data_IF_089257185150
#
_entry.id   IF_089257185150
#
_cell.length_a   1.000
_cell.length_b   1.000
_cell.length_c   1.000
_cell.angle_alpha   90.00
_cell.angle_beta   90.00
_cell.angle_gamma   90.00
#
_symmetry.space_group_name_H-M   'P 1'
#
loop_
_entity.id
_entity.type
_entity.pdbx_description
1 polymer ?
#
# COMPACT_ATOMS: atom_id res chain seq x y z
N UNK A 1 3.40 5.93 -12.99
CA UNK A 1 3.83 4.28 -12.57
C UNK A 1 5.38 4.47 -12.38
N UNK A 2 6.26 5.07 -13.44
CA UNK A 2 7.59 5.14 -13.45
C UNK A 2 8.82 4.93 -12.41
N UNK A 3 8.17 5.78 -11.40
CA UNK A 3 8.62 5.42 -10.02
C UNK A 3 8.69 3.64 -9.00
N UNK A 4 7.91 3.73 -9.19
CA UNK A 4 7.36 1.63 -8.74
C UNK A 4 8.12 1.35 -9.62
N UNK A 5 8.05 1.15 -10.76
CA UNK A 5 8.69 0.17 -11.96
C UNK A 5 10.19 0.12 -11.87
N UNK A 6 10.87 1.75 -11.72
CA UNK A 6 11.80 1.83 -11.28
C UNK A 6 12.16 0.81 -9.61
N UNK A 7 11.31 0.84 -8.98
CA UNK A 7 11.85 0.65 -7.69
C UNK A 7 12.30 -1.20 -7.55
N UNK A 8 11.11 -1.51 -8.31
CA UNK A 8 10.69 -3.09 -8.42
C UNK A 8 12.28 -3.85 -9.14
N UNK A 9 12.67 -2.71 -10.11
CA UNK A 9 14.00 -2.84 -10.84
C UNK A 9 14.87 -2.98 -10.13
N UNK A 10 14.60 -2.40 -8.78
CA UNK A 10 16.09 -2.46 -7.85
C UNK A 10 15.79 -3.43 -6.77
N UNK A 11 14.89 -4.20 -7.09
CA UNK A 11 14.48 -5.21 -6.22
C UNK A 11 13.72 -4.96 -5.13
N UNK A 12 12.79 -4.21 -4.74
CA UNK A 12 11.29 -4.18 -3.89
C UNK A 12 10.76 -5.27 -4.46
N UNK A 13 9.88 -5.86 -3.52
CA UNK A 13 9.20 -6.67 -3.34
C UNK A 13 7.77 -6.09 -3.24
N UNK A 14 7.49 -4.98 -2.86
CA UNK A 14 6.83 -4.39 -2.77
C UNK A 14 6.48 -2.51 -2.52
N UNK A 15 5.71 -1.97 -2.64
CA UNK A 15 5.20 -0.63 -2.67
C UNK A 15 4.52 -0.41 -1.30
N UNK A 16 4.74 0.60 -0.52
CA UNK A 16 3.97 1.20 0.64
C UNK A 16 3.46 2.20 0.39
N UNK A 17 2.33 2.52 0.06
CA UNK A 17 1.43 3.69 -0.37
C UNK A 17 1.84 4.39 1.64
N UNK A 18 2.67 5.46 1.72
CA UNK A 18 2.51 6.03 3.25
C UNK A 18 2.30 7.19 3.11
N UNK A 19 1.09 7.71 2.45
CA UNK A 19 0.42 8.76 2.28
C UNK A 19 -1.51 8.59 2.04
N UNK A 20 -1.80 8.90 2.30
CA UNK A 20 -3.11 8.46 2.53
C UNK A 20 -4.13 9.16 1.00
N UNK A 21 -3.32 9.51 0.42
CA UNK A 21 -3.58 10.21 -0.52
C UNK A 21 -3.02 9.72 -1.96
N UNK A 22 -2.20 8.94 -1.41
CA UNK A 22 -1.82 8.14 -2.90
C UNK A 22 -2.31 6.73 -3.33
N UNK A 23 -3.03 5.89 -2.10
CA UNK A 23 -4.38 5.38 -2.27
C UNK A 23 -5.51 5.90 -3.51
N UNK A 24 -5.82 7.24 -3.21
CA UNK A 24 -6.50 7.48 -3.92
C UNK A 24 -6.05 8.27 -5.22
N UNK A 25 -5.35 7.98 -5.61
CA UNK A 25 -4.23 9.03 -6.81
C UNK A 25 -4.31 7.77 -7.79
N UNK A 26 -3.57 6.45 -7.50
CA UNK A 26 -2.98 5.81 -8.13
C UNK A 26 -3.55 4.04 -7.63
N UNK A 27 -4.23 3.88 -8.48
CA UNK A 27 -4.96 2.42 -8.29
C UNK A 27 -4.39 1.21 -8.50
N UNK A 28 -4.65 0.66 -6.84
CA UNK A 28 -3.51 -0.73 -6.62
C UNK A 28 -3.30 -1.51 -7.94
N UNK A 29 -3.84 -1.85 -8.77
CA UNK A 29 -3.92 -2.75 -10.03
C UNK A 29 -3.37 -2.20 -10.59
N UNK A 30 -2.86 -1.01 -11.29
CA UNK A 30 -1.83 -0.49 -11.99
C UNK A 30 -0.39 -0.55 -11.39
N UNK A 31 -0.27 -0.73 -10.07
CA UNK A 31 1.14 -1.21 -9.77
C UNK A 31 2.15 -2.73 -9.68
N UNK A 32 2.98 -2.48 -10.57
CA UNK A 32 3.52 -3.75 -10.74
C UNK A 32 3.79 -4.82 -9.62
N UNK A 33 3.97 -3.85 -7.95
CA UNK A 33 4.50 -4.87 -6.93
C UNK A 33 3.18 -4.82 -5.97
N UNK A 34 3.16 -5.45 -5.04
CA UNK A 34 2.20 -5.48 -4.18
C UNK A 34 1.98 -4.49 -3.33
N UNK A 35 0.88 -3.94 -3.40
CA UNK A 35 0.77 -2.38 -3.07
C UNK A 35 0.49 -3.10 -1.26
N UNK A 36 0.68 -2.02 -0.32
CA UNK A 36 0.32 -1.93 1.45
C UNK A 36 -0.31 -0.67 1.37
N UNK A 37 -1.23 -0.46 1.41
CA UNK A 37 -2.01 0.87 1.74
C UNK A 37 -2.39 1.01 3.11
N UNK A 38 -1.35 1.82 3.70
CA UNK A 38 -1.18 2.08 4.94
C UNK A 38 -2.43 2.51 5.62
N UNK A 39 -3.15 3.65 5.45
CA UNK A 39 -4.45 3.89 6.06
C UNK A 39 -5.31 2.69 5.91
N UNK A 40 -5.32 2.00 4.67
CA UNK A 40 -6.77 0.85 4.55
C UNK A 40 -6.23 -0.15 5.85
N UNK A 41 -4.64 -1.00 5.91
CA UNK A 41 -4.56 -1.96 6.72
C UNK A 41 -4.48 -1.39 8.17
N UNK A 42 -4.07 0.31 8.68
CA UNK A 42 -4.35 0.69 10.17
C UNK A 42 -5.76 0.77 10.20
N UNK A 43 -6.76 0.95 9.63
CA UNK A 43 -8.02 0.71 9.83
C UNK A 43 -8.74 -0.64 10.11
N UNK A 44 -8.17 -1.46 9.16
CA UNK A 44 -8.07 -2.89 9.61
C UNK A 44 -8.00 -3.47 10.71
N UNK A 45 -6.27 -3.11 11.19
CA UNK A 45 -5.84 -3.38 12.45
C UNK A 45 -6.43 -2.38 13.68
N UNK A 46 -7.29 -1.45 13.79
CA UNK A 46 -8.26 -1.09 14.54
C UNK A 46 -9.09 -1.59 14.84
N UNK A 47 -9.79 -1.88 14.00
CA UNK A 47 -11.11 -3.07 14.06
C UNK A 47 -10.51 -3.96 14.81
N UNK A 48 -9.44 -4.80 14.28
CA UNK A 48 -9.16 -6.21 14.85
C UNK A 48 -8.86 -5.96 16.51
N UNK A 49 -8.04 -4.74 16.67
CA UNK A 49 -8.02 -4.44 17.96
C UNK A 49 -9.38 -3.89 18.74
N UNK A 50 -10.05 -3.48 18.40
CA UNK A 50 -11.65 -3.02 18.88
C UNK A 50 -12.31 -4.83 19.28
N UNK A 51 -12.19 -5.60 18.44
CA UNK A 51 -12.90 -6.47 18.16
C UNK A 51 -12.35 -7.91 19.02
N UNK A 52 -10.89 -8.13 19.10
CA UNK A 52 -10.26 -9.32 19.71
C UNK A 52 -10.69 -9.53 21.07
N UNK A 53 -10.93 -10.34 21.55
CA UNK A 53 -11.22 -10.66 23.34
C UNK A 53 -9.26 -11.11 23.98
#
# INVERSE_FOLDING_TARGET
>A
LSVIERLARQGAQGVIFGCTEIGLLVPTEMSPLPVFDTAAIHAQDAVTFMLSP
#
